data_IF_526152954947
#
_entry.id   IF_526152954947
#
_cell.length_a   1.000
_cell.length_b   1.000
_cell.length_c   1.000
_cell.angle_alpha   90.00
_cell.angle_beta   90.00
_cell.angle_gamma   90.00
#
_symmetry.space_group_name_H-M   'P 1'
#
loop_
_entity.id
_entity.type
_entity.pdbx_description
1 polymer ?
#
# COMPACT_ATOMS: atom_id res chain seq x y z
N UNK A 1 -6.20 17.52 -48.98
CA UNK A 1 -5.14 17.80 -47.75
C UNK A 1 -5.64 16.86 -46.83
N UNK A 2 -5.20 16.03 -46.93
CA UNK A 2 -4.55 14.74 -45.64
C UNK A 2 -3.41 14.87 -45.18
N UNK A 3 -3.07 15.22 -43.72
CA UNK A 3 -1.87 14.47 -42.71
C UNK A 3 -1.40 13.51 -42.92
N UNK A 4 -0.23 13.18 -43.63
CA UNK A 4 0.33 11.75 -43.77
C UNK A 4 0.47 11.72 -41.74
N UNK A 5 -0.53 10.84 -41.61
CA UNK A 5 0.08 10.20 -39.74
C UNK A 5 1.16 9.45 -40.13
N UNK A 6 2.31 10.44 -39.83
CA UNK A 6 3.32 9.61 -39.32
C UNK A 6 3.34 8.75 -38.39
N UNK A 7 3.91 7.41 -38.82
CA UNK A 7 3.84 6.52 -37.72
C UNK A 7 4.52 6.24 -36.54
N UNK A 8 3.85 6.48 -35.71
CA UNK A 8 4.42 7.02 -34.43
C UNK A 8 5.33 6.30 -33.92
N UNK A 9 6.58 6.03 -33.89
CA UNK A 9 7.38 4.98 -33.52
C UNK A 9 8.03 5.20 -32.48
N UNK A 10 8.49 4.19 -31.80
CA UNK A 10 8.45 3.81 -30.32
C UNK A 10 9.97 5.10 -29.53
N UNK A 11 10.82 5.40 -30.47
CA UNK A 11 11.50 6.67 -29.95
C UNK A 11 10.78 7.33 -29.95
N UNK A 12 9.83 7.52 -30.72
CA UNK A 12 8.93 8.93 -30.33
C UNK A 12 8.16 9.16 -29.06
N UNK A 13 7.85 7.70 -28.82
CA UNK A 13 6.89 7.93 -27.54
C UNK A 13 7.82 7.69 -26.24
N UNK A 14 8.75 7.44 -26.01
CA UNK A 14 9.77 7.30 -25.35
C UNK A 14 10.49 8.69 -25.19
N UNK A 15 10.95 9.32 -26.15
CA UNK A 15 11.41 10.81 -25.99
C UNK A 15 10.22 11.61 -25.53
N UNK A 16 8.59 11.81 -26.04
CA UNK A 16 7.48 12.03 -24.87
C UNK A 16 7.41 11.96 -24.01
N UNK A 17 7.48 10.64 -23.29
CA UNK A 17 8.00 10.61 -21.92
C UNK A 17 8.36 10.80 -21.19
N UNK A 18 10.00 10.84 -21.76
CA UNK A 18 10.99 11.48 -20.46
C UNK A 18 10.51 12.83 -20.82
N UNK A 19 10.15 13.79 -21.50
CA UNK A 19 10.17 15.13 -21.67
C UNK A 19 8.67 15.71 -21.11
N UNK A 20 7.80 14.28 -20.58
CA UNK A 20 6.52 15.03 -20.13
C UNK A 20 6.30 14.06 -18.95
N UNK A 21 7.09 14.11 -18.08
CA UNK A 21 6.96 12.91 -16.31
C UNK A 21 5.22 13.16 -15.91
N UNK A 22 4.68 14.45 -16.19
CA UNK A 22 3.15 14.62 -15.35
C UNK A 22 2.37 13.74 -16.35
N UNK A 23 2.50 13.31 -17.42
CA UNK A 23 2.00 12.26 -18.18
C UNK A 23 1.08 11.20 -17.39
N UNK A 24 2.30 10.42 -17.07
CA UNK A 24 2.07 9.52 -15.67
C UNK A 24 1.16 9.54 -14.56
N UNK A 25 1.25 11.13 -13.94
CA UNK A 25 -0.17 11.40 -13.07
C UNK A 25 -1.31 11.22 -14.04
N UNK A 26 -1.44 12.26 -15.25
CA UNK A 26 -2.53 12.02 -15.96
C UNK A 26 -3.27 10.97 -16.33
N UNK A 27 -2.42 9.71 -16.52
CA UNK A 27 -3.05 8.61 -16.94
C UNK A 27 -2.35 7.25 -16.09
N UNK A 28 -2.88 7.70 -15.35
CA UNK A 28 -2.60 6.54 -13.92
C UNK A 28 -3.41 5.40 -13.84
N UNK A 29 -4.76 4.99 -14.71
CA UNK A 29 -4.98 3.83 -15.16
C UNK A 29 -4.46 3.16 -16.79
N UNK A 30 -3.70 3.76 -17.15
CA UNK A 30 -2.70 3.07 -18.06
C UNK A 30 -1.40 2.63 -17.38
N UNK A 31 -0.88 2.89 -16.42
CA UNK A 31 0.16 2.10 -15.95
C UNK A 31 -0.48 0.99 -14.94
N UNK A 32 -1.71 0.88 -14.59
CA UNK A 32 -2.62 0.11 -14.23
C UNK A 32 -2.51 -2.04 -15.31
N UNK A 33 -2.61 -0.97 -16.46
CA UNK A 33 -3.37 -2.00 -17.44
C UNK A 33 -1.62 -2.87 -18.11
N UNK A 34 -0.46 -1.40 -18.39
CA UNK A 34 0.59 -2.02 -18.61
C UNK A 34 1.11 -2.44 -17.93
N UNK A 35 1.29 -3.99 -18.38
CA UNK A 35 2.30 -5.07 -17.67
C UNK A 35 3.75 -4.94 -18.22
N UNK A 36 5.02 -3.94 -17.84
CA UNK A 36 5.88 -3.88 -18.05
C UNK A 36 6.57 -4.82 -17.37
N UNK A 37 6.45 -6.44 -18.50
CA UNK A 37 7.45 -7.16 -18.59
C UNK A 37 8.79 -6.97 -19.24
N UNK A 38 10.06 -6.52 -18.42
CA UNK A 38 10.93 -6.40 -18.72
C UNK A 38 11.61 -7.83 -19.48
N UNK A 39 12.03 -7.69 -20.80
CA UNK A 39 13.13 -8.71 -21.23
C UNK A 39 14.45 -9.16 -20.37
N UNK A 40 14.90 -8.23 -19.89
CA UNK A 40 16.14 -7.89 -18.85
C UNK A 40 16.35 -8.64 -17.77
N UNK A 41 16.51 -9.76 -16.84
CA UNK A 41 16.32 -10.30 -16.22
C UNK A 41 17.07 -9.90 -14.83
N UNK A 42 16.27 -10.02 -14.02
CA UNK A 42 16.74 -10.33 -12.40
C UNK A 42 17.20 -9.13 -11.69
N UNK A 43 17.48 -7.74 -12.12
CA UNK A 43 18.07 -6.99 -11.43
C UNK A 43 17.72 -5.43 -11.26
N UNK A 44 16.35 -5.26 -12.24
CA UNK A 44 15.44 -3.90 -12.02
C UNK A 44 14.43 -4.13 -11.10
N UNK A 45 14.60 -4.37 -10.07
CA UNK A 45 13.27 -4.22 -8.89
C UNK A 45 12.52 -3.11 -9.14
N UNK A 46 12.05 -3.12 -9.77
CA UNK A 46 10.71 -1.72 -10.25
C UNK A 46 10.53 -0.85 -8.57
N UNK A 47 11.29 0.19 -8.99
CA UNK A 47 10.99 1.13 -7.25
C UNK A 47 9.85 1.07 -7.08
N UNK A 48 8.61 0.82 -7.46
CA UNK A 48 7.08 0.85 -7.24
C UNK A 48 6.60 -0.72 -6.40
N UNK A 49 7.72 -1.70 -7.27
CA UNK A 49 7.30 -3.20 -6.32
C UNK A 49 7.83 -2.95 -4.85
N UNK A 50 8.94 -2.59 -4.87
CA UNK A 50 9.67 -2.66 -3.74
C UNK A 50 9.26 -1.43 -2.74
N UNK A 51 8.40 -0.32 -3.23
CA UNK A 51 7.23 0.38 -2.39
C UNK A 51 6.06 -0.52 -2.19
N UNK A 52 5.43 -1.15 -2.79
CA UNK A 52 4.59 -2.12 -2.84
C UNK A 52 4.75 -3.40 -1.56
N UNK A 53 5.89 -3.40 -1.63
CA UNK A 53 6.40 -4.83 -0.81
C UNK A 53 6.05 -3.94 1.01
N UNK A 54 7.17 -2.96 0.97
CA UNK A 54 7.22 -1.92 2.23
C UNK A 54 5.56 -1.49 3.11
N UNK A 55 5.00 -1.55 1.85
CA UNK A 55 3.75 -1.13 2.28
C UNK A 55 2.81 -2.53 3.29
N UNK A 56 3.03 -3.47 2.16
CA UNK A 56 2.84 -4.61 2.82
C UNK A 56 3.60 -5.50 3.98
N UNK A 57 4.29 -5.01 4.15
CA UNK A 57 5.10 -5.02 5.48
C UNK A 57 4.38 -4.27 6.08
N UNK A 58 4.42 -3.29 6.24
CA UNK A 58 4.07 -1.84 7.33
C UNK A 58 2.26 -2.85 7.63
N UNK A 59 1.48 -2.89 6.57
CA UNK A 59 0.35 -3.51 6.87
C UNK A 59 0.42 -4.30 7.82
N UNK A 60 1.15 -5.62 7.50
CA UNK A 60 1.08 -6.49 8.69
C UNK A 60 1.79 -6.29 9.95
N UNK A 61 2.76 -6.02 10.46
CA UNK A 61 3.26 -5.10 11.70
C UNK A 61 1.62 -4.41 12.06
N UNK A 62 1.19 -3.38 11.37
CA UNK A 62 0.27 -3.07 11.83
C UNK A 62 -1.24 -3.72 12.43
N UNK A 63 -1.14 -5.12 11.58
CA UNK A 63 -2.49 -5.48 11.87
C UNK A 63 -1.94 -6.29 13.34
N UNK A 64 -0.55 -7.09 13.32
CA UNK A 64 -0.15 -7.65 14.49
C UNK A 64 -0.25 -6.69 16.00
N UNK A 65 -0.19 -5.59 15.40
CA UNK A 65 0.31 -4.52 17.11
C UNK A 65 -1.51 -4.87 17.45
N UNK A 66 -2.84 -4.53 16.55
CA UNK A 66 -3.55 -4.21 16.45
C UNK A 66 -4.61 -5.52 17.51
N UNK A 67 -4.02 -6.58 16.82
CA UNK A 67 -4.62 -8.36 17.71
C UNK A 67 -3.49 -8.00 19.00
N UNK A 68 -2.31 -7.69 19.02
CA UNK A 68 -2.37 -7.24 20.91
C UNK A 68 -2.79 -6.17 21.79
N UNK A 69 -2.92 -5.31 20.99
CA UNK A 69 -3.78 -4.47 21.51
C UNK A 69 -5.53 -4.94 21.81
N UNK A 70 -6.09 -5.63 20.89
CA UNK A 70 -7.31 -6.25 21.26
C UNK A 70 -7.29 -7.42 22.54
N UNK A 71 -6.22 -8.02 22.79
CA UNK A 71 -5.81 -9.10 23.79
C UNK A 71 -5.51 -8.18 25.20
N UNK A 72 -4.69 -7.22 24.96
CA UNK A 72 -4.60 -6.23 26.09
C UNK A 72 -6.02 -5.73 26.52
N UNK A 73 -6.35 -5.49 25.59
CA UNK A 73 -7.70 -4.35 26.06
C UNK A 73 -9.30 -5.40 26.71
N UNK A 74 -8.86 -6.85 26.50
CA UNK A 74 -9.52 -8.12 26.61
C UNK A 74 -9.21 -7.96 28.27
N UNK A 75 -7.58 -8.62 28.59
CA UNK A 75 -7.39 -8.53 29.56
C UNK A 75 -7.32 -7.83 30.57
N UNK A 76 -7.30 -6.50 30.22
CA UNK A 76 -7.92 -5.07 31.17
C UNK A 76 -9.25 -4.95 31.37
N UNK A 77 -10.32 -5.76 30.30
CA UNK A 77 -11.73 -5.48 30.69
C UNK A 77 -12.13 -6.69 31.77
N UNK A 78 -11.40 -8.28 32.14
CA UNK A 78 -11.43 -8.84 32.78
C UNK A 78 -10.63 -7.98 34.46
N UNK A 79 -10.00 -7.52 34.19
CA UNK A 79 -9.09 -7.03 35.80
C UNK A 79 -10.15 -6.01 36.15
N UNK A 80 -10.75 -5.15 34.75
CA UNK A 80 -11.69 -4.06 35.16
C UNK A 80 -12.87 -4.56 35.82
N UNK A 81 -13.17 -6.12 35.98
CA UNK A 81 -14.89 -6.65 36.41
C UNK A 81 -14.22 -7.23 37.51
N UNK A 82 -13.14 -7.60 37.56
CA UNK A 82 -12.74 -8.03 39.10
C UNK A 82 -12.60 -6.71 39.69
N UNK A 83 -12.19 -5.59 39.54
CA UNK A 83 -12.09 -4.80 40.53
C UNK A 83 -13.21 -4.32 41.03
N UNK A 84 -14.29 -3.92 39.52
CA UNK A 84 -15.62 -3.42 40.22
C UNK A 84 -16.31 -4.60 41.33
N UNK A 85 -16.03 -6.10 40.70
CA UNK A 85 -16.93 -6.59 41.79
C UNK A 85 -16.92 -6.90 43.56
N UNK A 86 -15.25 -6.53 43.37
CA UNK A 86 -14.15 -6.41 44.41
C UNK A 86 -14.70 -5.28 45.19
N UNK A 87 -15.22 -3.96 44.49
CA UNK A 87 -15.60 -2.79 45.30
C UNK A 87 -16.97 -2.31 45.65
N UNK A 88 -17.50 -3.09 45.52
CA UNK A 88 -19.04 -4.17 45.24
C UNK A 88 -19.02 -4.48 46.54
N UNK A 89 -18.37 -5.31 46.55
CA UNK A 89 -18.23 -6.32 47.63
C UNK A 89 -17.94 -5.60 49.16
N UNK A 90 -17.11 -4.74 49.04
CA UNK A 90 -16.72 -4.19 50.19
C UNK A 90 -17.70 -2.78 50.52
N UNK A 91 -18.22 -2.27 49.61
CA UNK A 91 -19.65 -1.73 49.79
C UNK A 91 -20.60 -1.78 50.32
N UNK A 92 -20.80 -3.54 50.29
CA UNK A 92 -21.96 -4.56 50.95
C UNK A 92 -21.88 -4.52 52.50
N UNK A 93 -20.02 -5.00 52.10
CA UNK A 93 -20.20 -5.33 53.75
C UNK A 93 -20.18 -3.84 54.78
#
# INVERSE_FOLDING_TARGET
>A
MSNPITPITEDDIANFLVNTPDFFDRHAQLLSSVRIVSPHGQRAVSLQERQADMLREKIRALEHRMMDMIRNGSDNAVLADRLHRWSQSLLIC
#
